data_IF_068606153848
#
_entry.id   IF_068606153848
#
_cell.length_a   1.000
_cell.length_b   1.000
_cell.length_c   1.000
_cell.angle_alpha   90.00
_cell.angle_beta   90.00
_cell.angle_gamma   90.00
#
_symmetry.space_group_name_H-M   'P 1'
#
loop_
_entity.id
_entity.type
_entity.pdbx_description
1 polymer ?
#
# COMPACT_ATOMS: atom_id res chain seq x y z
N UNK A 1 6.86 -5.60 -19.84
CA UNK A 1 5.94 -5.23 -18.97
C UNK A 1 6.85 -3.73 -18.13
N UNK A 2 5.67 -2.80 -18.66
CA UNK A 2 6.42 -1.29 -17.76
C UNK A 2 6.09 -1.34 -16.16
N UNK A 3 6.92 -0.90 -15.88
CA UNK A 3 6.60 -0.91 -14.52
C UNK A 3 6.93 0.90 -13.93
N UNK A 4 5.69 1.04 -12.82
CA UNK A 4 5.98 2.68 -12.16
C UNK A 4 6.24 2.91 -10.90
N UNK A 5 5.99 3.66 -10.22
CA UNK A 5 5.55 3.62 -8.74
C UNK A 5 4.79 4.71 -8.48
N UNK A 6 3.84 4.33 -7.57
CA UNK A 6 2.44 5.28 -6.74
C UNK A 6 2.85 5.59 -5.18
N UNK A 7 3.36 7.05 -5.25
CA UNK A 7 3.36 7.32 -3.96
C UNK A 7 1.73 8.03 -3.62
N UNK A 8 1.21 7.94 -2.75
CA UNK A 8 0.32 7.96 -2.12
C UNK A 8 -0.03 8.48 -0.63
N UNK A 9 -0.04 9.44 -0.75
CA UNK A 9 -1.11 10.29 0.47
C UNK A 9 -0.04 11.67 0.48
N UNK A 10 -0.26 12.49 1.60
CA UNK A 10 0.35 13.88 1.56
C UNK A 10 1.41 14.24 1.81
N UNK A 11 1.93 15.71 1.51
CA UNK A 11 3.56 15.99 1.14
C UNK A 11 4.04 16.41 2.72
N UNK A 12 3.62 15.42 3.28
CA UNK A 12 4.77 16.11 4.50
C UNK A 12 6.04 15.46 4.79
N UNK A 13 6.75 14.56 3.92
CA UNK A 13 8.14 14.05 3.85
C UNK A 13 8.54 14.30 2.00
N UNK A 14 8.07 15.58 1.73
CA UNK A 14 8.14 15.83 0.65
C UNK A 14 9.87 16.03 -0.51
N UNK A 15 10.26 16.16 0.11
CA UNK A 15 11.87 16.19 -0.14
C UNK A 15 12.59 14.71 0.33
N UNK A 16 12.84 14.35 0.92
CA UNK A 16 13.11 13.09 1.42
C UNK A 16 12.43 11.69 0.17
N UNK A 17 11.28 12.01 0.09
CA UNK A 17 10.62 10.92 -0.64
C UNK A 17 10.78 11.14 -2.27
N UNK A 18 10.63 12.80 -2.86
CA UNK A 18 10.84 13.01 -3.97
C UNK A 18 12.38 12.78 -4.32
N UNK A 19 13.31 12.98 -3.87
CA UNK A 19 14.83 12.70 -4.02
C UNK A 19 14.92 11.24 -4.13
N UNK A 20 14.46 11.01 -3.58
CA UNK A 20 14.78 9.05 -3.52
C UNK A 20 13.51 8.71 -4.83
N UNK A 21 12.72 8.79 -4.92
CA UNK A 21 12.04 8.14 -5.90
C UNK A 21 12.25 9.00 -7.35
N UNK A 22 12.43 10.14 -7.21
CA UNK A 22 13.29 10.72 -8.76
C UNK A 22 13.82 10.31 -9.74
N UNK A 23 15.25 9.04 -8.93
CA UNK A 23 16.34 8.56 -9.79
C UNK A 23 15.04 7.40 -10.55
N UNK A 24 13.80 7.07 -10.43
CA UNK A 24 13.30 5.48 -11.09
C UNK A 24 12.84 6.47 -11.79
N UNK A 25 12.09 5.53 -12.84
CA UNK A 25 10.87 6.35 -13.97
C UNK A 25 9.81 5.82 -13.63
N UNK A 26 9.35 6.15 -14.87
CA UNK A 26 7.36 6.07 -14.54
C UNK A 26 6.83 6.51 -12.94
N UNK A 27 7.33 7.65 -12.13
CA UNK A 27 7.01 7.95 -10.41
C UNK A 27 5.64 8.87 -10.77
N UNK A 28 4.23 8.70 -9.58
CA UNK A 28 3.12 9.82 -10.02
C UNK A 28 2.99 9.39 -8.46
N UNK A 29 3.07 10.93 -8.24
CA UNK A 29 2.32 11.30 -6.36
C UNK A 29 1.15 11.48 -6.70
N UNK A 30 0.22 11.06 -6.13
CA UNK A 30 -1.46 11.04 -5.44
C UNK A 30 -1.56 11.72 -4.55
N UNK A 31 -1.88 13.34 -4.69
CA UNK A 31 -1.67 13.81 -3.21
C UNK A 31 -2.84 15.03 -3.43
N UNK A 32 -3.39 15.51 -2.19
CA UNK A 32 -4.62 16.53 -2.09
C UNK A 32 -4.53 18.14 -3.18
N UNK A 33 -5.76 18.59 -3.33
CA UNK A 33 -5.49 19.78 -4.11
C UNK A 33 -5.42 20.56 -3.34
N UNK A 34 -5.57 20.28 -2.02
CA UNK A 34 -5.33 21.63 -0.48
C UNK A 34 -4.01 21.72 0.04
N UNK A 35 -2.97 20.84 -1.19
CA UNK A 35 -1.60 20.63 -0.76
C UNK A 35 -0.80 22.03 -1.15
N UNK A 36 0.63 22.19 -0.23
CA UNK A 36 1.27 23.38 -0.55
C UNK A 36 2.03 23.42 -1.65
N UNK A 37 1.52 24.10 -2.61
CA UNK A 37 2.32 24.71 -4.07
C UNK A 37 3.97 24.65 -4.11
N UNK A 38 4.34 24.93 -2.76
CA UNK A 38 5.69 25.17 -2.68
C UNK A 38 6.30 23.53 -2.60
N UNK A 39 5.32 22.80 -1.70
CA UNK A 39 5.81 21.30 -1.56
C UNK A 39 5.27 20.34 -3.40
N UNK A 40 4.23 20.64 -3.92
CA UNK A 40 4.75 20.42 -5.47
C UNK A 40 4.87 20.66 -6.56
N UNK A 41 5.45 22.16 -6.59
CA UNK A 41 6.19 22.86 -6.89
C UNK A 41 7.58 21.85 -7.20
N UNK A 42 8.13 21.67 -5.62
CA UNK A 42 9.43 20.41 -5.76
C UNK A 42 9.29 19.27 -6.47
N UNK A 43 8.37 18.65 -5.81
CA UNK A 43 8.00 18.11 -6.20
C UNK A 43 7.96 17.28 -7.96
N UNK A 44 7.67 18.25 -8.99
CA UNK A 44 7.09 18.39 -10.08
C UNK A 44 8.96 18.83 -10.33
N UNK A 45 9.28 19.75 -10.16
CA UNK A 45 10.61 20.20 -10.00
C UNK A 45 11.48 18.49 -10.34
N UNK A 46 11.46 17.58 -9.51
CA UNK A 46 11.99 16.19 -9.65
C UNK A 46 11.27 15.47 -10.72
N UNK A 47 11.02 15.91 -11.43
CA UNK A 47 9.95 14.87 -12.67
C UNK A 47 9.33 14.12 -12.25
N UNK A 48 8.73 14.08 -11.09
CA UNK A 48 7.46 13.32 -10.88
C UNK A 48 6.29 14.20 -10.73
N UNK A 49 5.59 13.21 -11.74
CA UNK A 49 4.22 13.54 -12.18
C UNK A 49 2.89 13.63 -11.25
N UNK A 50 2.76 14.98 -10.38
CA UNK A 50 1.40 14.77 -9.66
C UNK A 50 0.34 14.95 -9.57
N UNK A 51 -0.58 13.89 -9.10
CA UNK A 51 -2.35 14.32 -9.22
C UNK A 51 -2.74 14.92 -8.61
N UNK A 52 -3.57 15.60 -8.44
CA UNK A 52 -4.19 16.33 -7.03
C UNK A 52 -5.79 15.82 -7.37
N UNK A 53 -6.03 15.05 -6.04
CA UNK A 53 -7.41 14.69 -5.56
C UNK A 53 -7.93 15.54 -4.56
N UNK A 54 -9.46 15.95 -4.79
CA UNK A 54 -10.17 16.27 -3.95
C UNK A 54 -10.86 15.37 -2.76
N UNK A 55 -10.12 15.67 -1.43
CA UNK A 55 -10.60 15.07 -0.36
C UNK A 55 -11.84 14.22 -0.22
N UNK A 56 -12.25 13.05 0.16
CA UNK A 56 -13.96 12.65 0.49
C UNK A 56 -14.10 13.56 1.75
N UNK A 57 -15.71 13.88 1.54
CA UNK A 57 -16.04 14.48 2.84
C UNK A 57 -16.27 13.66 3.64
N UNK A 58 -16.23 12.02 3.83
CA UNK A 58 -16.19 11.44 4.42
C UNK A 58 -14.94 10.83 5.03
N UNK A 59 -14.04 11.11 5.64
CA UNK A 59 -12.79 10.20 5.76
C UNK A 59 -12.76 8.58 5.96
N UNK A 60 -13.63 8.51 6.52
CA UNK A 60 -13.90 6.88 7.04
C UNK A 60 -12.91 6.67 8.47
N UNK A 61 -12.87 5.74 8.83
CA UNK A 61 -12.29 4.64 9.92
C UNK A 61 -10.66 4.80 9.58
N UNK A 62 -9.83 5.57 10.41
CA UNK A 62 -8.29 5.37 10.37
C UNK A 62 -8.17 6.25 9.44
N UNK A 63 -9.25 7.24 8.50
CA UNK A 63 -8.93 7.73 7.21
C UNK A 63 -8.77 6.88 5.82
N UNK A 64 -9.27 5.72 6.05
CA UNK A 64 -9.85 4.88 4.97
C UNK A 64 -10.02 5.47 3.05
N UNK A 65 -11.02 5.97 3.32
CA UNK A 65 -11.21 6.88 2.16
C UNK A 65 -9.88 7.83 1.49
N UNK A 66 -9.39 8.84 2.53
CA UNK A 66 -7.94 8.95 2.12
C UNK A 66 -7.37 8.15 1.44
N UNK A 67 -7.11 7.27 1.83
CA UNK A 67 -6.36 6.11 1.11
C UNK A 67 -7.17 5.83 -0.04
N UNK A 68 -7.93 4.97 -0.39
CA UNK A 68 -8.86 4.85 -1.15
C UNK A 68 -8.76 5.68 -2.52
N UNK A 69 -9.08 6.65 -2.11
CA UNK A 69 -9.52 7.85 -3.12
C UNK A 69 -8.18 8.17 -4.04
N UNK A 70 -6.78 8.46 -3.16
CA UNK A 70 -5.91 9.11 -3.95
C UNK A 70 -5.16 8.26 -4.12
N UNK A 71 -5.31 6.92 -3.66
CA UNK A 71 -4.59 5.09 -4.63
C UNK A 71 -5.23 5.12 -6.00
N UNK A 72 -6.70 5.18 -5.86
CA UNK A 72 -7.25 4.89 -6.99
C UNK A 72 -6.73 5.87 -7.87
N UNK A 73 -6.79 7.52 -7.63
CA UNK A 73 -6.95 8.22 -8.55
C UNK A 73 -5.65 8.81 -9.29
N UNK A 74 -4.62 8.29 -8.54
CA UNK A 74 -3.23 8.23 -9.03
C UNK A 74 -2.79 6.23 -10.23
N UNK A 75 -3.78 5.22 -9.29
CA UNK A 75 -3.66 4.18 -10.43
C UNK A 75 -4.52 4.38 -12.01
N UNK A 76 -5.33 5.43 -11.91
CA UNK A 76 -6.17 5.79 -13.15
C UNK A 76 -4.93 6.53 -13.96
N UNK A 77 -4.29 7.21 -13.60
CA UNK A 77 -3.16 8.33 -14.12
C UNK A 77 -1.95 7.83 -14.67
N UNK A 78 -1.76 6.44 -13.80
CA UNK A 78 -1.05 5.80 -14.76
C UNK A 78 -0.99 5.12 -15.99
N UNK A 79 0.06 5.26 -17.00
CA UNK A 79 0.25 4.64 -18.30
C UNK A 79 1.57 3.32 -18.12
N UNK A 80 1.23 2.18 -17.25
CA UNK A 80 2.15 1.07 -17.14
C UNK A 80 1.38 -0.29 -16.71
N UNK A 81 2.59 -1.72 -16.47
CA UNK A 81 1.51 -2.24 -16.41
C UNK A 81 0.90 -3.05 -15.02
N UNK A 82 2.51 -2.57 -14.20
CA UNK A 82 2.62 -3.25 -13.21
C UNK A 82 3.15 -1.87 -12.00
N UNK A 83 2.70 -2.02 -10.75
CA UNK A 83 2.92 -0.41 -10.02
C UNK A 83 3.57 -1.27 -9.13
N UNK A 84 4.44 -0.95 -7.74
CA UNK A 84 4.64 -0.20 -6.76
C UNK A 84 4.15 0.74 -6.13
N UNK A 85 3.29 0.35 -5.37
CA UNK A 85 2.46 1.60 -4.29
C UNK A 85 2.95 1.18 -3.44
N UNK A 86 3.21 2.53 -2.64
CA UNK A 86 4.43 2.90 -1.85
C UNK A 86 3.40 4.56 -1.02
N UNK A 87 3.27 4.87 0.14
CA UNK A 87 2.62 6.05 1.40
C UNK A 87 4.10 6.72 0.87
N UNK A 88 3.65 7.74 1.03
CA UNK A 88 3.92 9.35 1.40
C UNK A 88 4.87 9.40 2.25
N UNK A 89 4.72 8.76 3.40
CA UNK A 89 5.71 8.70 4.49
C UNK A 89 6.67 7.28 4.38
N UNK A 90 6.98 6.69 3.46
CA UNK A 90 7.39 5.66 2.87
C UNK A 90 8.41 5.18 2.15
N UNK A 91 10.23 4.88 2.67
CA UNK A 91 11.34 4.81 1.61
C UNK A 91 11.25 3.31 1.65
N UNK A 92 11.32 2.93 0.05
CA UNK A 92 11.83 1.40 0.16
C UNK A 92 12.89 1.74 -0.92
N UNK A 93 14.22 0.72 -0.44
CA UNK A 93 15.69 1.16 -0.61
C UNK A 93 16.01 0.24 -1.57
N UNK A 94 17.12 0.00 -2.93
CA UNK A 94 17.50 -1.48 -3.41
C UNK A 94 16.35 -1.71 -4.22
N UNK A 95 15.24 -0.57 -5.37
CA UNK A 95 13.93 -1.07 -5.91
C UNK A 95 14.79 -1.61 -7.00
N UNK A 96 16.03 -0.88 -7.65
CA UNK A 96 16.58 -1.60 -8.94
C UNK A 96 16.06 -3.29 -8.45
N UNK A 97 16.64 -3.94 -6.99
CA UNK A 97 17.20 -5.10 -7.03
C UNK A 97 15.70 -5.72 -6.34
N UNK A 98 14.72 -5.47 -5.96
CA UNK A 98 13.42 -6.13 -5.64
C UNK A 98 12.74 -5.82 -6.60
N UNK A 99 12.33 -5.06 -7.74
CA UNK A 99 11.61 -4.32 -8.62
C UNK A 99 11.44 -5.59 -9.76
N UNK A 100 12.93 -6.29 -10.51
CA UNK A 100 13.04 -7.39 -10.93
C UNK A 100 12.36 -8.62 -10.39
N UNK A 101 12.31 -9.19 -9.46
CA UNK A 101 12.14 -10.51 -8.28
C UNK A 101 10.41 -10.26 -8.30
N UNK A 102 9.68 -8.88 -8.38
CA UNK A 102 8.20 -9.20 -8.18
C UNK A 102 7.46 -8.69 -9.76
N UNK A 103 8.20 -8.54 -10.71
CA UNK A 103 7.86 -8.69 -11.99
C UNK A 103 7.34 -10.39 -12.45
N UNK A 104 5.96 -9.97 -13.24
CA UNK A 104 5.05 -10.74 -13.16
C UNK A 104 3.83 -10.83 -11.96
N UNK A 105 3.97 -10.54 -10.85
CA UNK A 105 3.40 -11.22 -9.88
C UNK A 105 2.00 -10.16 -10.03
N UNK A 106 0.63 -10.91 -9.74
CA UNK A 106 -0.65 -9.93 -10.05
C UNK A 106 -0.80 -9.10 -8.81
N UNK A 107 -0.56 -9.77 -7.64
CA UNK A 107 -0.87 -9.12 -6.41
C UNK A 107 0.09 -9.27 -5.74
N UNK A 108 1.39 -8.36 -4.52
CA UNK A 108 2.28 -8.74 -3.61
C UNK A 108 2.17 -7.94 -2.76
N UNK A 109 1.61 -7.95 -1.32
CA UNK A 109 2.08 -7.55 -0.25
C UNK A 109 3.67 -7.51 0.38
N UNK A 110 4.00 -6.33 0.56
CA UNK A 110 5.20 -6.36 1.66
C UNK A 110 4.98 -8.23 3.18
N UNK A 111 3.89 -8.03 3.82
CA UNK A 111 3.91 -8.92 4.55
C UNK A 111 2.60 -9.49 4.87
N UNK A 112 2.11 -10.31 5.99
CA UNK A 112 0.64 -10.15 6.72
C UNK A 112 1.23 -9.51 7.57
N UNK A 113 0.19 -9.41 8.03
CA UNK A 113 0.06 -8.75 10.16
C UNK A 113 -0.87 -9.72 11.07
N UNK A 114 -0.41 -10.42 11.48
CA UNK A 114 -1.26 -10.97 12.10
C UNK A 114 -1.97 -10.65 13.30
N UNK A 115 -3.44 -10.47 13.71
CA UNK A 115 -4.11 -9.78 15.05
C UNK A 115 -3.42 -9.62 16.32
N UNK A 116 -2.81 -10.78 16.70
CA UNK A 116 -2.64 -10.58 18.10
C UNK A 116 -1.05 -9.43 17.82
N UNK A 117 -0.56 -8.74 17.37
CA UNK A 117 -0.04 -7.61 17.30
C UNK A 117 -0.35 -6.21 17.23
N UNK A 118 -1.20 -6.01 17.69
CA UNK A 118 -2.12 -5.09 18.01
C UNK A 118 -3.08 -5.58 19.68
N UNK A 119 -2.81 -5.83 20.09
CA UNK A 119 -3.97 -6.10 21.49
C UNK A 119 -3.96 -4.86 22.16
N UNK A 120 -3.56 -3.67 22.17
CA UNK A 120 -3.81 -2.25 22.23
C UNK A 120 -5.19 -1.66 21.91
N UNK A 121 -5.83 -2.48 20.91
CA UNK A 121 -7.06 -1.76 20.17
C UNK A 121 -8.29 -2.95 20.99
N UNK A 122 -8.92 -3.16 21.57
CA UNK A 122 -9.63 -3.34 22.08
C UNK A 122 -10.70 -3.28 21.17
N UNK A 123 -10.89 -4.15 20.00
CA UNK A 123 -12.41 -4.02 19.33
C UNK A 123 -12.92 -5.41 19.38
N UNK A 124 -14.28 -5.61 20.32
CA UNK A 124 -15.16 -6.78 20.39
C UNK A 124 -16.33 -6.39 18.89
N UNK A 125 -15.63 -6.33 17.50
CA UNK A 125 -16.05 -6.67 16.75
C UNK A 125 -16.47 -8.35 16.43
N UNK A 126 -17.52 -8.34 16.75
CA UNK A 126 -18.62 -9.52 16.88
C UNK A 126 -18.18 -10.01 15.34
N UNK A 127 -17.60 -10.01 13.94
CA UNK A 127 -17.62 -10.56 12.68
C UNK A 127 -15.78 -10.87 12.28
N UNK A 128 -15.27 -10.26 13.22
CA UNK A 128 -13.69 -10.50 12.97
C UNK A 128 -13.09 -11.25 14.13
N UNK A 129 -13.65 -11.93 14.82
CA UNK A 129 -13.37 -12.92 15.59
C UNK A 129 -11.84 -13.79 15.44
N UNK A 130 -11.11 -14.11 15.58
CA UNK A 130 -9.88 -15.39 15.49
C UNK A 130 -9.28 -15.40 13.96
N UNK A 131 -7.96 -15.13 14.09
CA UNK A 131 -6.84 -15.40 13.46
C UNK A 131 -7.05 -15.21 11.88
N UNK A 132 -7.37 -13.64 11.51
CA UNK A 132 -6.95 -13.20 10.48
C UNK A 132 -5.78 -12.59 9.75
N UNK A 133 -5.12 -12.93 9.40
CA UNK A 133 -3.57 -12.42 8.37
C UNK A 133 -4.34 -11.72 7.48
N UNK A 134 -4.04 -10.16 7.56
CA UNK A 134 -4.46 -9.12 7.02
C UNK A 134 -3.46 -8.77 6.06
N UNK A 135 -3.34 -8.23 4.59
CA UNK A 135 -1.75 -7.82 4.11
C UNK A 135 -2.03 -6.34 4.78
N UNK A 136 -0.40 -6.20 4.91
CA UNK A 136 0.20 -4.47 4.70
C UNK A 136 0.10 -3.61 3.72
N UNK A 137 -0.89 -3.09 3.92
CA UNK A 137 -1.23 -1.61 3.08
C UNK A 137 0.10 -0.74 2.68
N UNK A 138 1.26 -0.74 3.30
CA UNK A 138 1.69 0.10 3.21
C UNK A 138 2.87 0.15 2.03
N UNK A 139 3.30 -0.90 1.56
CA UNK A 139 4.25 -1.22 0.34
C UNK A 139 3.16 -2.22 -0.78
N UNK A 140 2.58 -2.39 -1.49
CA UNK A 140 1.95 -3.16 -2.62
C UNK A 140 2.38 -2.86 -3.71
N UNK A 141 2.79 -4.18 -4.23
CA UNK A 141 2.84 -4.47 -5.70
C UNK A 141 1.86 -5.26 -6.38
N UNK A 142 2.11 -5.15 -7.67
CA UNK A 142 0.89 -6.30 -8.43
C UNK A 142 0.79 -4.99 -9.93
N UNK A 143 -0.10 -5.77 -10.99
CA UNK A 143 -0.55 -5.21 -12.07
C UNK A 143 -1.83 -4.24 -11.69
N UNK A 144 -1.67 -3.24 -12.32
CA UNK A 144 -2.33 -2.20 -12.65
C UNK A 144 -3.84 -2.59 -12.13
N UNK A 145 -4.79 -3.01 -12.91
CA UNK A 145 -5.90 -3.59 -13.00
C UNK A 145 -6.62 -4.28 -11.60
N UNK A 146 -5.28 -5.58 -11.21
CA UNK A 146 -5.71 -5.86 -9.81
C UNK A 146 -6.24 -4.64 -8.75
N UNK A 147 -4.80 -3.43 -9.16
CA UNK A 147 -4.88 -2.83 -7.52
C UNK A 147 -5.75 -1.85 -8.12
N UNK A 148 -6.24 -1.64 -9.30
CA UNK A 148 -7.73 -0.57 -9.53
C UNK A 148 -8.57 -1.24 -8.31
N UNK A 149 -9.19 -2.77 -8.70
CA UNK A 149 -9.84 -3.26 -8.07
C UNK A 149 -9.93 -3.57 -6.74
N UNK A 150 -8.52 -3.81 -6.02
CA UNK A 150 -8.48 -3.31 -5.04
C UNK A 150 -8.99 -2.07 -4.29
N UNK A 151 -9.27 -0.94 -4.88
CA UNK A 151 -8.95 0.47 -4.25
C UNK A 151 -10.23 0.93 -4.85
N UNK A 152 -11.07 0.57 -5.45
CA UNK A 152 -12.28 1.31 -6.47
C UNK A 152 -13.63 0.96 -5.31
N UNK A 153 -13.40 1.49 -4.31
CA UNK A 153 -14.57 1.37 -3.51
C UNK A 153 -14.48 2.60 -2.52
N UNK A 154 -15.45 2.92 -2.01
CA UNK A 154 -15.82 3.78 -0.51
C UNK A 154 -16.52 3.42 0.63
N UNK A 155 -16.60 3.90 1.56
CA UNK A 155 -17.04 3.61 2.78
C UNK A 155 -18.12 4.94 3.17
N UNK A 156 -19.39 4.38 3.04
CA UNK A 156 -19.83 6.12 3.49
C UNK A 156 -20.64 5.44 5.07
N UNK A 157 -19.93 4.54 5.66
CA UNK A 157 -20.33 4.51 7.24
C UNK A 157 -18.97 4.18 8.33
N UNK A 158 -19.15 4.52 9.48
CA UNK A 158 -17.68 4.43 10.55
C UNK A 158 -17.77 2.91 10.66
N UNK A 159 -16.73 2.00 10.09
CA UNK A 159 -16.82 0.43 10.11
C UNK A 159 -15.20 0.45 11.11
N UNK A 160 -15.65 0.31 12.25
CA UNK A 160 -14.83 0.18 12.88
C UNK A 160 -13.09 -1.28 12.37
N UNK A 161 -13.11 -1.39 11.43
CA UNK A 161 -12.02 -2.61 10.11
C UNK A 161 -10.91 -1.14 10.24
N UNK A 162 -9.82 -2.31 10.67
CA UNK A 162 -8.82 -1.42 10.25
C UNK A 162 -9.18 -1.42 8.43
N UNK A 163 -7.99 -0.48 7.62
CA UNK A 163 -7.87 -0.45 6.05
C UNK A 163 -7.32 -1.07 5.57
N UNK A 164 -6.47 -1.98 5.86
CA UNK A 164 -5.59 -3.21 5.22
C UNK A 164 -6.41 -4.50 5.33
N UNK A 165 -7.15 -4.76 6.75
CA UNK A 165 -8.85 -5.64 5.58
C UNK A 165 -9.75 -5.29 5.32
N UNK A 166 -10.20 -3.60 5.29
CA UNK A 166 -11.53 -3.71 4.27
C UNK A 166 -11.09 -3.23 2.54
N UNK A 167 -9.72 -2.92 2.50
CA UNK A 167 -8.92 -3.18 1.44
C UNK A 167 -9.15 -4.69 0.80
N UNK A 168 -7.94 -5.93 1.46
CA UNK A 168 -8.28 -7.25 1.23
C UNK A 168 -9.68 -8.10 0.96
N UNK A 169 -10.62 -7.29 1.92
CA UNK A 169 -11.89 -7.84 1.77
C UNK A 169 -12.72 -7.80 0.43
N UNK A 170 -12.22 -6.33 0.16
CA UNK A 170 -12.99 -5.51 -1.10
C UNK A 170 -12.52 -6.30 -2.18
N UNK A 171 -11.41 -6.11 -2.49
CA UNK A 171 -10.45 -7.37 -3.27
C UNK A 171 -11.11 -8.43 -3.31
N UNK A 172 -10.90 -8.94 -2.47
CA UNK A 172 -11.22 -10.61 -2.70
C UNK A 172 -13.17 -10.79 -2.95
N UNK A 173 -14.24 -9.58 -2.59
CA UNK A 173 -15.30 -9.70 -3.15
C UNK A 173 -15.55 -9.54 -4.71
N UNK A 174 -14.98 -8.93 -5.10
CA UNK A 174 -14.68 -8.33 -5.80
C UNK A 174 -13.94 -9.66 -7.32
N UNK A 175 -13.03 -10.43 -6.85
CA UNK A 175 -12.63 -11.78 -7.36
C UNK A 175 -13.98 -12.60 -7.23
N UNK A 176 -14.94 -12.60 -6.72
CA UNK A 176 -15.38 -13.47 -5.97
C UNK A 176 -15.57 -14.61 -5.56
N UNK A 177 -14.63 -14.54 -4.65
CA UNK A 177 -13.55 -15.37 -3.48
C UNK A 177 -14.29 -15.44 -2.23
N UNK A 178 -14.67 -16.77 -1.93
CA UNK A 178 -14.84 -17.08 -0.62
C UNK A 178 -14.54 -16.54 0.86
N UNK A 179 -15.04 -15.72 1.94
CA UNK A 179 -14.58 -15.00 2.52
C UNK A 179 -13.86 -16.12 3.41
N UNK A 180 -12.73 -16.15 3.86
CA UNK A 180 -11.70 -16.05 4.85
C UNK A 180 -10.22 -15.60 4.41
N UNK A 181 -10.15 -14.29 5.23
CA UNK A 181 -8.80 -13.60 5.23
C UNK A 181 -7.75 -14.71 6.08
N UNK A 182 -7.19 -15.56 5.25
CA UNK A 182 -5.91 -16.27 5.98
C UNK A 182 -5.18 -16.65 4.85
N UNK A 183 -3.60 -16.32 5.53
CA UNK A 183 -2.70 -16.88 4.61
C UNK A 183 -2.94 -17.61 2.87
N UNK A 184 -3.31 -19.31 3.48
CA UNK A 184 -3.77 -20.29 2.72
C UNK A 184 -4.50 -19.75 0.98
N UNK A 185 -5.99 -18.45 1.86
CA UNK A 185 -7.05 -18.39 0.55
C UNK A 185 -6.16 -17.53 -0.11
N UNK A 186 -5.45 -16.43 0.22
CA UNK A 186 -5.12 -15.60 -0.13
C UNK A 186 -4.14 -15.92 -1.20
N UNK A 187 -3.21 -16.72 -0.82
CA UNK A 187 -2.25 -17.79 -1.66
C UNK A 187 -2.40 -18.05 -2.70
N UNK A 188 -4.05 -18.81 -2.37
CA UNK A 188 -4.57 -19.99 -3.33
C UNK A 188 -4.96 -19.02 -4.43
N UNK A 189 -5.27 -17.70 -4.29
CA UNK A 189 -5.74 -16.85 -4.96
C UNK A 189 -5.01 -15.65 -6.03
N UNK A 190 -3.83 -16.27 -5.65
CA UNK A 190 -2.61 -15.27 -6.70
C UNK A 190 -2.44 -13.88 -5.54
N UNK A 191 -2.26 -13.57 -4.13
CA UNK A 191 -1.94 -12.91 -3.56
C UNK A 191 -0.41 -13.66 -2.91
N UNK A 192 0.30 -12.90 -3.14
CA UNK A 192 2.24 -13.15 -2.75
C UNK A 192 2.28 -12.23 -1.28
N UNK A 193 3.29 -12.41 -0.88
CA UNK A 193 3.98 -11.94 0.00
C UNK A 193 5.79 -11.69 -0.77
N UNK A 194 6.00 -10.60 -0.44
CA UNK A 194 7.56 -10.33 -0.41
C UNK A 194 8.63 -9.81 0.22
N UNK A 195 8.16 -10.29 1.63
CA UNK A 195 9.42 -9.93 2.47
C UNK A 195 10.21 -10.95 2.79
N UNK A 196 10.47 -11.66 2.08
CA UNK A 196 12.01 -12.89 1.56
C UNK A 196 12.43 -12.20 1.06
N UNK A 197 11.57 -11.51 -0.32
CA UNK A 197 13.10 -10.36 -1.06
C UNK A 197 13.29 -9.62 -0.39
N UNK A 198 12.86 -9.15 0.37
CA UNK A 198 13.08 -7.58 0.87
C UNK A 198 14.60 -8.13 1.75
N UNK A 199 14.09 -9.44 2.48
CA UNK A 199 15.67 -9.81 3.63
C UNK A 199 16.72 -10.33 2.24
N UNK A 200 16.48 -10.75 1.54
CA UNK A 200 17.47 -11.95 0.30
C UNK A 200 17.94 -10.11 -0.22
N UNK A 201 17.14 -9.44 -0.60
CA UNK A 201 18.09 -8.39 -1.22
C UNK A 201 18.21 -7.00 -0.58
N UNK A 202 18.34 -7.04 0.68
CA UNK A 202 18.77 -6.29 1.82
C UNK A 202 17.86 -5.18 1.78
N UNK A 203 16.45 -5.25 0.91
CA UNK A 203 15.62 -3.98 1.00
C UNK A 203 15.55 -3.23 2.50
N UNK A 204 15.30 -2.33 2.45
CA UNK A 204 14.80 -1.26 3.74
C UNK A 204 13.63 -0.53 3.57
N UNK A 205 12.34 -0.84 4.53
CA UNK A 205 10.92 -0.74 4.09
C UNK A 205 10.98 0.94 5.43
N UNK A 206 11.76 2.05 5.08
CA UNK A 206 11.90 3.01 5.86
C UNK A 206 10.05 3.92 6.44
N UNK A 207 9.40 3.43 6.95
CA UNK A 207 8.66 4.39 7.72
C UNK A 207 9.15 5.78 7.94
N UNK A 208 8.52 7.05 7.65
CA UNK A 208 9.81 7.89 7.74
C UNK A 208 8.82 8.81 9.32
N UNK A 209 7.95 8.41 9.49
CA UNK A 209 6.86 9.11 10.49
C UNK A 209 6.91 8.67 11.89
N UNK A 210 6.91 6.97 11.54
CA UNK A 210 7.27 6.59 12.87
C UNK A 210 9.06 6.46 13.03
N UNK A 211 10.16 6.20 12.22
CA UNK A 211 11.58 6.24 12.41
C UNK A 211 11.74 4.57 12.16
N UNK A 212 10.88 4.02 11.89
CA UNK A 212 11.16 2.25 11.72
C UNK A 212 11.37 2.02 10.69
N UNK A 213 12.25 0.92 10.66
CA UNK A 213 12.12 -0.17 9.03
C UNK A 213 11.09 -1.38 9.38
N UNK A 214 10.05 -1.20 8.36
CA UNK A 214 9.13 -1.97 8.39
C UNK A 214 9.35 -3.35 8.00
N UNK A 215 10.83 -3.81 7.48
CA UNK A 215 11.25 -5.13 6.49
C UNK A 215 11.07 -5.73 8.17
N UNK A 216 12.34 -5.18 8.93
CA UNK A 216 12.83 -5.42 10.26
C UNK A 216 11.60 -5.74 11.60
N UNK A 217 10.57 -4.99 11.28
CA UNK A 217 9.46 -4.74 12.33
C UNK A 217 8.46 -6.09 12.01
N UNK A 218 8.04 -6.11 10.82
CA UNK A 218 7.32 -7.38 10.40
C UNK A 218 8.14 -9.00 10.14
N UNK A 219 9.75 -8.77 10.23
CA UNK A 219 10.22 -9.86 10.71
C UNK A 219 10.44 -10.59 11.95
N UNK A 220 10.00 -9.70 12.66
CA UNK A 220 9.46 -10.59 13.99
C UNK A 220 8.24 -10.77 14.47
N UNK A 221 7.56 -10.38 13.78
CA UNK A 221 6.12 -10.17 13.76
C UNK A 221 5.05 -11.26 12.89
N UNK A 222 6.03 -11.33 11.92
CA UNK A 222 5.22 -12.52 11.24
C UNK A 222 5.86 -13.70 11.09
N UNK A 223 4.95 -14.88 10.97
CA UNK A 223 5.41 -16.29 11.53
C UNK A 223 5.07 -16.74 10.16
N UNK A 224 5.96 -17.08 9.71
CA UNK A 224 5.70 -17.90 8.25
C UNK A 224 6.12 -19.39 9.09
N UNK A 225 5.31 -19.92 9.48
CA UNK A 225 4.92 -21.51 9.07
C UNK A 225 4.62 -21.54 7.56
N UNK A 226 5.69 -21.97 6.60
CA UNK A 226 5.67 -22.63 5.61
C UNK A 226 5.49 -24.26 6.08
#
# INVERSE_FOLDING_TARGET
MKQGILIQGPTDFYKEVADHYSQYGNVVWSTWDNESIVRLDYIKSKGIKVILVTPPKFTGYMNVNLQLRSTYEGLVAHDVDEILKVRSDTIVTNLDKLLPKLKGQQLSFMATCKEGARKDLAYDLVYFHTSHDYPADNVVYGKIDELKLMFDFQIDELLPIPPEALIAWNYMTNKGIDFKLNYETMANNGISFFLQECLDEKVEVNWLKRKVNLVDWYKDKTVYEW
#
